data_IF_309490334329
#
_entry.id   IF_309490334329
#
_cell.length_a   1.000
_cell.length_b   1.000
_cell.length_c   1.000
_cell.angle_alpha   90.00
_cell.angle_beta   90.00
_cell.angle_gamma   90.00
#
_symmetry.space_group_name_H-M   'P 1'
#
loop_
_entity.id
_entity.type
_entity.pdbx_description
1 polymer ?
#
# COMPACT_ATOMS: atom_id res chain seq x y z
N UNK A 1 -58.15 -12.39 -47.57
CA UNK A 1 -58.67 -11.63 -46.72
C UNK A 1 -58.12 -10.93 -45.31
N UNK A 2 -57.82 -9.42 -45.70
CA UNK A 2 -57.25 -8.51 -44.62
C UNK A 2 -55.92 -8.28 -44.41
N UNK A 3 -55.12 -7.59 -44.63
CA UNK A 3 -53.92 -6.73 -44.30
C UNK A 3 -54.10 -5.92 -43.00
N UNK A 4 -53.85 -6.16 -42.02
CA UNK A 4 -53.40 -4.96 -40.98
C UNK A 4 -52.23 -5.20 -39.99
N UNK A 5 -51.50 -4.19 -40.24
CA UNK A 5 -50.42 -3.77 -39.31
C UNK A 5 -50.79 -2.88 -38.47
N UNK A 6 -50.81 -2.65 -36.80
CA UNK A 6 -50.76 -2.06 -35.73
C UNK A 6 -50.09 -0.73 -35.59
N UNK A 7 -50.27 0.40 -34.78
CA UNK A 7 -50.05 1.73 -35.46
C UNK A 7 -48.30 1.97 -34.46
N UNK A 8 -47.61 2.76 -35.75
CA UNK A 8 -46.90 3.99 -35.21
C UNK A 8 -47.02 4.74 -34.21
N UNK A 9 -47.31 4.93 -33.12
CA UNK A 9 -46.65 6.04 -32.38
C UNK A 9 -46.28 5.80 -31.09
N UNK A 10 -44.76 6.59 -30.45
CA UNK A 10 -44.63 7.70 -29.15
C UNK A 10 -43.30 7.91 -28.83
N UNK A 11 -43.21 9.31 -29.50
CA UNK A 11 -42.17 9.99 -29.30
C UNK A 11 -40.62 10.04 -28.46
N UNK A 12 -40.13 10.40 -29.45
CA UNK A 12 -38.85 10.67 -29.25
C UNK A 12 -38.44 11.56 -27.99
N UNK A 13 -37.93 11.59 -26.93
CA UNK A 13 -37.27 12.10 -25.92
C UNK A 13 -36.28 13.88 -26.79
N UNK A 14 -36.79 14.76 -26.08
CA UNK A 14 -36.06 16.06 -26.70
C UNK A 14 -34.91 16.18 -25.77
N UNK A 15 -33.71 16.60 -26.01
CA UNK A 15 -32.43 16.81 -25.23
C UNK A 15 -32.91 18.74 -24.56
N UNK A 16 -32.57 18.96 -23.28
CA UNK A 16 -32.86 19.95 -23.28
C UNK A 16 -31.82 21.27 -23.26
N UNK A 17 -32.21 22.30 -24.43
CA UNK A 17 -32.08 23.48 -24.92
C UNK A 17 -31.91 24.30 -23.94
N UNK A 18 -30.83 24.82 -23.25
CA UNK A 18 -30.26 26.50 -23.91
C UNK A 18 -29.02 26.36 -22.37
N UNK A 19 -27.89 26.52 -23.30
CA UNK A 19 -26.66 27.04 -23.23
C UNK A 19 -26.51 28.97 -23.64
N UNK A 20 -25.98 29.13 -22.20
CA UNK A 20 -26.60 30.36 -22.42
C UNK A 20 -24.75 30.89 -22.17
N UNK A 21 -24.97 31.20 -24.05
CA UNK A 21 -23.87 31.75 -24.43
C UNK A 21 -24.00 33.28 -24.42
N UNK A 22 -22.86 33.72 -23.07
CA UNK A 22 -22.74 35.37 -22.99
C UNK A 22 -21.44 36.08 -23.86
N UNK A 23 -22.53 36.83 -24.96
CA UNK A 23 -21.07 37.29 -25.79
C UNK A 23 -20.37 38.29 -24.94
N UNK A 24 -19.04 37.96 -24.83
CA UNK A 24 -18.33 39.13 -24.65
C UNK A 24 -17.22 39.95 -25.34
N UNK A 25 -17.88 41.47 -25.68
CA UNK A 25 -17.85 42.10 -26.55
C UNK A 25 -15.97 42.04 -26.53
N UNK A 26 -15.43 41.73 -28.09
CA UNK A 26 -13.94 42.32 -28.69
C UNK A 26 -14.13 43.31 -28.56
N UNK A 27 -12.75 43.93 -27.22
CA UNK A 27 -12.51 45.46 -28.01
C UNK A 27 -11.05 45.27 -28.32
N UNK A 28 -10.79 45.27 -29.78
CA UNK A 28 -9.32 45.94 -29.92
C UNK A 28 -9.01 47.21 -29.47
N UNK A 29 -7.60 47.13 -28.88
CA UNK A 29 -6.98 48.32 -28.87
C UNK A 29 -5.84 47.55 -29.78
N UNK A 30 -5.90 48.23 -30.71
CA UNK A 30 -4.05 48.35 -31.41
C UNK A 30 -3.76 49.74 -30.72
N UNK A 31 -2.71 49.69 -30.25
CA UNK A 31 -1.65 50.72 -30.32
C UNK A 31 -0.10 50.16 -29.31
N UNK A 32 0.55 49.82 -30.63
CA UNK A 32 2.33 49.90 -29.70
C UNK A 32 3.05 48.82 -28.95
N UNK A 33 3.88 48.27 -29.41
CA UNK A 33 4.55 47.57 -28.81
C UNK A 33 4.91 46.64 -27.88
N UNK A 34 6.41 45.66 -28.33
CA UNK A 34 6.90 44.55 -27.33
C UNK A 34 5.89 43.07 -27.37
N UNK A 35 6.83 42.60 -28.24
CA UNK A 35 6.29 40.78 -28.31
C UNK A 35 7.03 40.22 -26.93
N UNK A 36 5.05 40.37 -26.14
CA UNK A 36 5.47 39.87 -24.68
C UNK A 36 5.19 38.33 -24.75
N UNK A 37 5.47 37.48 -24.95
CA UNK A 37 6.02 36.03 -25.08
C UNK A 37 5.01 35.25 -23.56
N UNK A 38 3.35 35.42 -24.03
CA UNK A 38 2.68 34.95 -22.98
C UNK A 38 2.91 33.36 -22.45
N UNK A 39 3.99 32.92 -21.80
CA UNK A 39 3.61 31.76 -21.20
C UNK A 39 2.43 31.55 -20.70
N UNK A 40 1.91 29.97 -21.14
CA UNK A 40 0.64 29.44 -20.66
C UNK A 40 1.26 28.86 -19.33
N UNK A 41 1.10 29.30 -18.09
CA UNK A 41 1.05 29.54 -17.22
C UNK A 41 0.44 27.60 -16.80
N UNK A 42 1.01 26.70 -16.83
CA UNK A 42 0.44 25.73 -16.47
C UNK A 42 0.34 25.47 -15.14
N UNK A 43 -1.28 25.81 -14.65
CA UNK A 43 -1.49 25.58 -13.04
C UNK A 43 -1.16 24.22 -12.73
N UNK A 44 0.23 24.42 -11.79
CA UNK A 44 0.73 23.09 -11.23
C UNK A 44 -0.07 22.43 -10.05
N UNK A 45 -0.85 21.54 -10.36
CA UNK A 45 -1.45 20.66 -9.62
C UNK A 45 -0.99 20.62 -8.26
N UNK A 46 -1.12 21.37 -7.24
CA UNK A 46 -0.34 20.80 -5.83
C UNK A 46 -0.15 19.36 -5.81
N UNK A 47 1.23 18.84 -6.20
CA UNK A 47 1.94 17.88 -5.62
C UNK A 47 1.99 17.01 -4.62
N UNK A 48 0.63 16.80 -3.71
CA UNK A 48 1.16 16.10 -2.50
C UNK A 48 1.54 14.47 -2.99
N UNK A 49 2.52 14.28 -4.06
CA UNK A 49 3.02 13.22 -4.01
C UNK A 49 4.42 13.59 -3.39
N UNK A 50 4.40 11.67 -2.39
CA UNK A 50 5.66 11.41 -1.87
C UNK A 50 6.39 12.09 -0.46
N UNK A 51 5.48 11.28 0.42
CA UNK A 51 5.73 11.48 1.59
C UNK A 51 5.81 9.46 1.92
N UNK A 52 6.49 8.63 0.36
CA UNK A 52 6.38 7.26 0.63
C UNK A 52 7.96 7.19 1.09
N UNK A 53 8.91 7.87 1.12
CA UNK A 53 10.04 7.34 1.56
C UNK A 53 10.40 7.57 3.03
N UNK A 54 9.63 8.72 3.60
CA UNK A 54 9.83 9.20 5.06
C UNK A 54 9.25 8.15 6.36
N UNK A 55 8.34 7.55 5.26
CA UNK A 55 7.59 6.34 6.00
C UNK A 55 8.36 4.94 5.92
N UNK A 56 9.33 5.15 5.24
CA UNK A 56 9.81 3.78 5.09
C UNK A 56 11.53 4.20 6.44
N UNK A 57 11.96 4.80 6.45
CA UNK A 57 13.20 5.32 7.81
C UNK A 57 12.38 5.15 8.40
N UNK A 58 10.92 5.76 8.60
CA UNK A 58 10.44 5.85 10.35
C UNK A 58 9.88 4.45 10.89
N UNK A 59 9.51 3.85 9.99
CA UNK A 59 9.19 2.55 10.55
C UNK A 59 10.27 1.55 10.54
N UNK A 60 10.96 1.66 10.72
CA UNK A 60 12.19 0.32 10.12
C UNK A 60 13.14 0.69 11.71
N UNK A 61 13.18 2.28 11.94
CA UNK A 61 13.82 2.95 12.56
C UNK A 61 13.02 2.93 14.58
N UNK A 62 11.61 2.36 14.11
CA UNK A 62 10.58 2.26 14.85
C UNK A 62 11.20 1.11 15.30
N UNK A 63 10.78 -0.54 14.01
CA UNK A 63 11.12 -1.32 14.66
C UNK A 63 12.70 -1.52 15.26
N UNK A 64 13.51 -1.05 14.72
CA UNK A 64 15.19 -1.32 15.36
C UNK A 64 15.13 -0.72 16.73
N UNK A 65 14.04 0.21 17.39
CA UNK A 65 14.18 1.23 18.23
C UNK A 65 13.37 0.26 19.49
N UNK A 66 12.42 -0.61 19.15
CA UNK A 66 11.43 -1.20 19.43
C UNK A 66 12.11 -2.73 20.31
N UNK A 67 12.90 -3.31 19.17
CA UNK A 67 13.44 -4.56 19.67
C UNK A 67 15.08 -3.90 20.84
N UNK A 68 15.31 -3.51 20.31
CA UNK A 68 16.37 -2.49 21.54
C UNK A 68 15.55 -1.77 22.57
N UNK A 69 14.45 -1.50 22.72
CA UNK A 69 13.94 -0.88 23.95
C UNK A 69 13.59 -1.99 24.37
N UNK A 70 13.22 -3.19 24.12
CA UNK A 70 13.06 -4.72 24.61
C UNK A 70 13.90 -4.86 25.32
N UNK A 71 15.07 -5.20 24.85
CA UNK A 71 16.65 -5.66 24.86
C UNK A 71 17.17 -4.60 26.62
N UNK A 72 16.76 -3.26 26.35
CA UNK A 72 17.52 -2.31 27.28
C UNK A 72 16.30 -2.28 28.18
N UNK A 73 14.94 -2.89 28.36
CA UNK A 73 14.24 -2.51 29.34
C UNK A 73 14.18 -3.62 29.92
N UNK A 74 14.17 -4.85 29.66
CA UNK A 74 14.57 -6.34 30.62
C UNK A 74 15.87 -6.07 30.93
N UNK A 75 17.06 -5.26 30.76
CA UNK A 75 17.76 -4.93 31.38
C UNK A 75 18.04 -3.89 32.63
N UNK A 76 16.81 -2.95 32.36
CA UNK A 76 16.71 -2.30 33.47
C UNK A 76 15.82 -2.84 34.58
N UNK A 77 15.35 -3.70 34.40
CA UNK A 77 14.33 -4.02 35.01
C UNK A 77 14.09 -4.41 36.27
N UNK A 78 14.32 -3.06 37.52
CA UNK A 78 14.24 -3.22 38.83
C UNK A 78 12.79 -3.03 39.08
N UNK A 79 11.97 -2.76 38.25
CA UNK A 79 10.73 -1.27 39.34
C UNK A 79 9.18 -2.73 38.49
N UNK A 80 9.12 -3.08 37.72
CA UNK A 80 8.40 -4.20 37.77
C UNK A 80 7.90 -4.73 36.22
N UNK A 81 8.54 -5.90 36.03
CA UNK A 81 8.67 -6.40 34.47
C UNK A 81 6.84 -7.02 33.95
N UNK A 82 5.93 -7.02 34.93
CA UNK A 82 4.74 -7.34 33.92
C UNK A 82 3.89 -6.32 33.24
N UNK A 83 4.32 -4.76 33.96
CA UNK A 83 3.55 -3.81 33.37
C UNK A 83 4.05 -3.35 31.72
N UNK A 84 5.64 -3.13 31.82
CA UNK A 84 6.05 -3.08 30.39
C UNK A 84 6.30 -4.45 29.46
N UNK A 85 5.83 -5.50 29.42
CA UNK A 85 5.63 -6.49 28.88
C UNK A 85 4.19 -6.01 28.11
N UNK A 86 3.52 -5.99 28.82
CA UNK A 86 1.71 -5.53 28.69
C UNK A 86 1.92 -4.12 27.52
N UNK A 87 2.65 -3.17 27.78
CA UNK A 87 2.25 -2.17 26.87
C UNK A 87 3.38 -2.37 25.81
N UNK A 88 4.21 -3.17 25.99
CA UNK A 88 5.32 -3.68 24.63
C UNK A 88 4.50 -4.07 23.69
N UNK A 89 3.77 -5.03 24.33
CA UNK A 89 2.85 -6.47 23.71
C UNK A 89 2.13 -5.39 22.83
N UNK A 90 0.89 -4.41 23.29
CA UNK A 90 0.11 -3.71 22.82
C UNK A 90 0.93 -2.63 21.47
N UNK A 91 1.80 -1.77 21.64
CA UNK A 91 2.63 -1.29 20.95
C UNK A 91 2.90 -2.05 19.74
N UNK A 92 3.48 -3.47 19.57
CA UNK A 92 4.08 -4.11 18.54
C UNK A 92 2.72 -4.66 17.71
N UNK A 93 1.95 -4.81 18.22
CA UNK A 93 0.30 -5.28 17.70
C UNK A 93 -0.12 -3.99 17.08
N UNK A 94 -0.30 -3.13 17.51
CA UNK A 94 -0.45 -1.50 16.54
C UNK A 94 0.54 -1.28 15.11
N UNK A 95 2.06 -1.60 15.16
CA UNK A 95 2.39 -1.38 14.52
C UNK A 95 2.74 -2.68 13.52
N UNK A 96 2.40 -3.78 14.17
CA UNK A 96 2.04 -5.01 13.07
C UNK A 96 1.02 -4.41 12.21
N UNK A 97 -0.08 -3.89 12.44
CA UNK A 97 -0.77 -3.68 11.97
C UNK A 97 -0.73 -2.57 10.68
N UNK A 98 0.20 -1.51 11.43
CA UNK A 98 0.36 -0.66 10.61
C UNK A 98 1.42 -0.88 9.39
N UNK A 99 2.38 -1.54 9.45
CA UNK A 99 3.32 -2.45 8.93
C UNK A 99 2.27 -3.51 7.20
N UNK A 100 1.35 -4.31 8.44
CA UNK A 100 0.63 -5.00 7.16
C UNK A 100 0.11 -4.20 6.64
N UNK A 101 -0.51 -2.72 6.62
CA UNK A 101 -1.22 -1.86 5.76
C UNK A 101 -0.31 -1.19 4.83
N UNK A 102 1.14 -0.97 5.30
CA UNK A 102 1.95 -0.28 4.59
C UNK A 102 2.38 -1.37 3.66
N UNK A 103 2.78 -2.86 3.55
CA UNK A 103 2.79 -3.65 2.71
C UNK A 103 2.09 -3.58 1.80
N UNK A 104 0.68 -4.16 2.30
CA UNK A 104 -0.58 -4.20 1.42
C UNK A 104 -0.02 -2.70 0.27
N UNK A 105 -0.38 -1.81 0.91
CA UNK A 105 0.16 -0.25 -0.17
C UNK A 105 1.51 -0.25 -1.39
N UNK A 106 2.48 -1.10 -0.32
CA UNK A 106 3.50 -1.09 -1.69
C UNK A 106 3.20 -2.44 -2.37
N UNK A 107 2.62 -3.34 -2.09
CA UNK A 107 2.30 -4.84 -2.98
C UNK A 107 1.11 -4.43 -4.25
N UNK A 108 -0.15 -3.30 -3.54
CA UNK A 108 -0.88 -2.83 -4.31
C UNK A 108 -0.42 -1.58 -5.47
N UNK A 109 0.94 -0.91 -5.27
CA UNK A 109 1.67 -0.43 -6.31
C UNK A 109 2.35 -1.13 -7.07
N UNK A 110 3.51 -1.69 -6.63
CA UNK A 110 3.40 -3.39 -7.10
C UNK A 110 3.02 -3.91 -8.60
N UNK A 111 1.68 -4.13 -8.13
CA UNK A 111 0.63 -4.58 -8.48
C UNK A 111 0.16 -3.61 -9.94
N UNK A 112 0.21 -2.54 -9.47
CA UNK A 112 -0.36 -1.54 -10.43
C UNK A 112 1.04 -0.91 -11.48
N UNK A 113 1.96 -1.14 -11.34
CA UNK A 113 3.51 -1.36 -11.98
C UNK A 113 3.56 -2.56 -12.99
N UNK A 114 3.38 -3.54 -12.51
CA UNK A 114 3.37 -4.73 -13.26
C UNK A 114 2.37 -5.20 -14.71
N UNK A 115 1.01 -4.37 -13.88
CA UNK A 115 -0.09 -4.29 -14.96
C UNK A 115 0.16 -3.16 -16.31
N UNK A 116 0.99 -2.49 -15.48
CA UNK A 116 1.19 -1.20 -16.77
C UNK A 116 2.49 -1.85 -17.60
N UNK A 117 3.05 -2.59 -17.05
CA UNK A 117 4.57 -3.38 -18.04
C UNK A 117 4.22 -4.11 -18.26
N UNK A 118 2.59 -4.77 -18.46
CA UNK A 118 2.34 -6.08 -19.15
C UNK A 118 1.16 -5.25 -20.45
N UNK A 119 0.76 -4.47 -19.76
CA UNK A 119 0.11 -3.39 -21.22
C UNK A 119 1.14 -2.97 -21.90
N UNK A 120 2.12 -2.43 -21.59
CA UNK A 120 3.60 -1.55 -22.68
C UNK A 120 3.69 -3.06 -23.58
N UNK A 121 3.98 -4.31 -23.22
CA UNK A 121 4.63 -5.32 -23.86
C UNK A 121 3.31 -6.34 -24.21
N UNK A 122 1.96 -6.29 -24.08
CA UNK A 122 0.76 -5.79 -25.40
C UNK A 122 1.12 -5.18 -26.47
N UNK A 123 1.05 -3.85 -25.88
CA UNK A 123 1.22 -3.11 -27.44
C UNK A 123 2.06 -3.26 -27.84
N UNK A 124 3.12 -3.54 -27.67
CA UNK A 124 4.76 -3.91 -28.31
C UNK A 124 4.28 -4.88 -29.59
N UNK A 125 3.92 -6.48 -28.86
CA UNK A 125 3.55 -7.30 -29.52
C UNK A 125 2.40 -6.97 -30.30
N UNK A 126 1.53 -5.98 -30.60
CA UNK A 126 0.21 -5.62 -31.34
C UNK A 126 0.71 -4.68 -32.46
N UNK A 127 1.42 -3.94 -32.28
CA UNK A 127 2.54 -3.29 -33.46
C UNK A 127 3.23 -3.76 -34.17
N UNK A 128 4.14 -5.32 -33.73
CA UNK A 128 4.69 -5.76 -34.12
C UNK A 128 3.56 -6.57 -35.28
N UNK A 129 2.88 -7.27 -34.96
CA UNK A 129 1.55 -7.99 -35.55
C UNK A 129 1.07 -6.84 -36.54
N UNK A 130 1.20 -5.77 -36.37
CA UNK A 130 0.49 -4.92 -37.45
C UNK A 130 1.63 -4.24 -38.25
N UNK A 131 3.00 -4.57 -38.17
CA UNK A 131 4.11 -4.41 -39.29
C UNK A 131 4.42 -5.72 -39.70
N UNK A 132 4.35 -6.54 -39.92
CA UNK A 132 3.82 -7.88 -39.98
C UNK A 132 2.84 -7.94 -40.97
N UNK A 133 1.40 -7.61 -40.94
CA UNK A 133 0.45 -7.57 -41.76
C UNK A 133 1.05 -6.53 -42.98
N UNK A 134 1.35 -5.15 -42.37
CA UNK A 134 1.24 -4.04 -43.51
C UNK A 134 2.64 -4.75 -44.34
N UNK A 135 3.83 -5.51 -44.25
CA UNK A 135 4.73 -5.89 -45.00
C UNK A 135 3.94 -7.06 -45.90
N UNK A 136 3.31 -7.99 -45.21
CA UNK A 136 2.67 -9.06 -45.71
C UNK A 136 1.91 -8.24 -47.38
N UNK A 137 1.17 -7.43 -46.95
CA UNK A 137 0.39 -6.51 -47.96
C UNK A 137 1.69 -5.23 -49.04
N UNK A 138 2.39 -5.22 -48.53
CA UNK A 138 3.36 -4.18 -49.30
C UNK A 138 3.45 -2.97 -49.04
N UNK A 139 2.90 -2.51 -48.10
CA UNK A 139 3.11 -1.28 -47.38
C UNK A 139 4.13 -1.09 -46.60
N UNK A 140 5.29 -0.66 -47.02
CA UNK A 140 6.42 -0.89 -46.41
C UNK A 140 6.46 0.71 -45.52
N UNK A 141 5.99 1.26 -46.08
CA UNK A 141 5.93 2.96 -45.10
C UNK A 141 5.32 2.81 -43.71
N UNK A 142 4.07 1.96 -43.68
CA UNK A 142 3.41 2.24 -42.35
C UNK A 142 4.11 0.45 -41.75
N UNK A 143 4.64 -0.06 -42.65
CA UNK A 143 5.40 -0.82 -41.73
C UNK A 143 6.42 -0.36 -40.57
N UNK A 144 7.19 0.48 -41.36
CA UNK A 144 8.48 1.19 -40.81
C UNK A 144 8.28 2.28 -39.36
N UNK A 145 6.60 2.85 -39.70
CA UNK A 145 5.99 3.63 -38.78
C UNK A 145 5.42 2.60 -37.15
N UNK A 146 4.92 1.64 -37.60
CA UNK A 146 4.40 1.08 -36.63
C UNK A 146 5.56 0.16 -35.71
N UNK A 147 7.03 -0.04 -36.42
CA UNK A 147 7.93 -0.55 -35.88
C UNK A 147 8.84 0.68 -35.22
N UNK A 148 8.63 1.94 -35.75
CA UNK A 148 9.04 3.02 -34.70
C UNK A 148 8.26 3.01 -33.65
N UNK A 149 7.04 3.35 -33.41
CA UNK A 149 6.07 2.65 -32.46
C UNK A 149 6.52 1.35 -31.50
N UNK A 150 6.60 0.51 -32.12
CA UNK A 150 7.23 -0.64 -31.69
C UNK A 150 8.21 0.00 -30.59
N UNK A 151 9.16 0.03 -31.16
CA UNK A 151 10.22 0.86 -30.59
C UNK A 151 10.09 1.59 -29.18
N UNK A 152 9.44 2.27 -29.15
CA UNK A 152 9.30 3.54 -28.17
C UNK A 152 8.31 2.52 -27.08
N UNK A 153 7.31 1.75 -27.24
CA UNK A 153 6.68 0.73 -26.47
C UNK A 153 8.02 -0.39 -25.52
N UNK A 154 8.71 -1.02 -26.74
CA UNK A 154 9.81 -1.38 -26.08
C UNK A 154 10.78 -0.86 -25.04
N UNK A 155 11.19 0.33 -25.63
CA UNK A 155 11.73 1.69 -24.49
C UNK A 155 10.18 1.74 -23.50
N UNK A 156 9.75 2.24 -23.44
CA UNK A 156 8.62 2.07 -21.97
C UNK A 156 8.74 0.86 -21.03
N UNK A 157 8.37 -0.05 -21.70
CA UNK A 157 8.37 -1.51 -21.23
C UNK A 157 9.95 -2.00 -20.25
N UNK A 158 10.76 -1.73 -20.65
CA UNK A 158 12.48 -1.75 -20.77
C UNK A 158 12.24 -0.45 -19.22
N UNK A 159 11.84 0.13 -19.40
CA UNK A 159 12.09 1.68 -18.34
C UNK A 159 11.11 1.23 -17.33
N UNK A 160 9.56 0.59 -17.13
CA UNK A 160 9.07 -0.33 -16.65
C UNK A 160 9.45 -1.41 -15.41
N UNK A 161 9.99 -2.40 -16.27
CA UNK A 161 10.64 -3.43 -15.92
C UNK A 161 12.06 -2.89 -14.75
N UNK A 162 12.66 -2.11 -14.96
CA UNK A 162 13.84 -1.39 -14.33
C UNK A 162 13.38 -0.97 -12.78
N UNK A 163 12.40 -0.26 -12.78
CA UNK A 163 11.41 0.59 -11.52
C UNK A 163 10.83 -0.48 -10.90
N UNK A 164 10.08 -1.77 -11.76
CA UNK A 164 9.54 -2.60 -11.46
C UNK A 164 10.56 -3.57 -10.20
N UNK A 165 11.84 -3.91 -11.00
CA UNK A 165 12.98 -4.75 -10.20
C UNK A 165 13.15 -3.83 -9.09
N UNK A 166 13.05 -2.79 -9.17
CA UNK A 166 13.73 -1.65 -7.79
C UNK A 166 12.60 -2.29 -6.72
N UNK A 167 11.23 -2.07 -7.03
CA UNK A 167 10.36 -1.90 -6.17
C UNK A 167 10.29 -3.45 -5.61
N UNK A 168 10.80 -4.28 -6.68
CA UNK A 168 10.36 -6.05 -5.62
C UNK A 168 11.42 -6.17 -4.56
N UNK A 169 12.87 -5.70 -4.68
CA UNK A 169 13.76 -5.87 -3.16
C UNK A 169 13.14 -4.88 -2.18
N UNK A 170 12.07 -3.95 -2.15
CA UNK A 170 11.44 -2.82 -1.39
C UNK A 170 10.24 -4.06 -0.55
N UNK A 171 9.59 -4.35 -1.38
CA UNK A 171 8.82 -5.23 -0.71
C UNK A 171 9.07 -6.92 -0.29
N UNK A 172 10.23 -7.32 -0.62
CA UNK A 172 11.09 -8.27 -0.13
C UNK A 172 11.71 -8.14 1.23
N UNK A 173 12.16 -6.69 1.76
CA UNK A 173 12.56 -6.30 2.40
C UNK A 173 11.20 -6.36 3.62
N UNK A 174 10.44 -5.71 3.32
CA UNK A 174 9.02 -5.17 3.75
C UNK A 174 8.16 -6.44 4.47
N UNK A 175 8.29 -7.40 3.55
CA UNK A 175 7.63 -8.72 3.75
C UNK A 175 8.94 -9.28 4.76
N UNK A 176 10.02 -9.60 4.80
CA UNK A 176 10.67 -10.17 6.03
C UNK A 176 10.69 -9.32 7.03
N UNK A 177 10.96 -8.49 7.10
CA UNK A 177 10.27 -7.05 8.45
C UNK A 177 9.18 -7.73 9.03
N UNK A 178 8.10 -7.62 8.53
CA UNK A 178 6.91 -7.87 8.93
C UNK A 178 6.88 -9.15 9.69
N UNK A 179 7.66 -10.55 8.63
CA UNK A 179 7.43 -11.98 9.57
C UNK A 179 8.43 -11.69 10.47
N UNK A 180 9.25 -10.95 10.72
CA UNK A 180 10.18 -10.72 12.23
C UNK A 180 9.47 -10.46 13.22
N UNK A 181 8.75 -9.15 13.01
CA UNK A 181 7.56 -8.58 13.58
C UNK A 181 7.14 -9.46 14.35
N UNK A 182 6.28 -10.42 13.44
CA UNK A 182 4.89 -11.31 13.95
C UNK A 182 5.63 -12.70 14.76
N UNK A 183 7.31 -12.89 14.78
CA UNK A 183 7.91 -14.05 15.46
C UNK A 183 8.46 -13.30 16.49
N UNK A 184 8.59 -11.61 16.50
CA UNK A 184 9.05 -11.14 18.30
C UNK A 184 7.70 -11.36 19.24
N UNK A 185 6.75 -10.82 18.03
CA UNK A 185 5.72 -10.63 19.20
C UNK A 185 5.04 -12.06 19.76
N UNK A 186 5.41 -12.86 19.00
CA UNK A 186 5.13 -14.65 19.65
C UNK A 186 5.86 -14.81 20.93
N UNK A 187 7.15 -14.49 20.79
CA UNK A 187 8.35 -14.33 21.55
C UNK A 187 7.75 -13.49 22.50
N UNK A 188 7.37 -12.56 22.76
CA UNK A 188 7.13 -11.61 24.05
C UNK A 188 5.59 -11.98 24.48
N UNK A 189 4.76 -12.59 23.69
CA UNK A 189 3.20 -13.21 24.34
C UNK A 189 3.90 -14.25 25.01
N UNK A 190 4.89 -15.02 24.81
CA UNK A 190 5.21 -16.59 25.35
C UNK A 190 5.93 -16.25 26.43
N UNK A 191 6.30 -15.08 26.72
CA UNK A 191 7.45 -14.76 28.01
C UNK A 191 6.36 -14.09 29.16
N UNK A 192 5.35 -13.37 28.51
CA UNK A 192 4.49 -12.73 29.24
C UNK A 192 3.58 -14.07 30.00
N UNK A 193 3.41 -14.83 29.29
CA UNK A 193 2.46 -15.87 29.93
C UNK A 193 3.58 -16.60 30.87
N UNK A 194 4.43 -17.10 30.39
CA UNK A 194 5.43 -17.61 31.52
C UNK A 194 5.78 -16.86 32.59
N UNK A 195 5.84 -15.31 33.02
CA UNK A 195 5.94 -14.51 33.87
C UNK A 195 4.72 -14.21 34.38
N UNK A 196 3.71 -14.25 33.82
CA UNK A 196 2.04 -14.36 34.90
C UNK A 196 1.81 -15.84 35.44
N UNK A 197 2.53 -16.99 35.06
CA UNK A 197 2.24 -18.08 35.31
C UNK A 197 3.01 -18.42 36.35
N UNK A 198 4.22 -17.96 36.47
CA UNK A 198 5.40 -17.65 37.78
C UNK A 198 4.63 -17.06 38.91
N UNK A 199 4.25 -15.76 38.69
CA UNK A 199 3.78 -15.26 39.42
C UNK A 199 2.59 -15.61 40.38
N UNK A 200 1.52 -15.68 39.46
CA UNK A 200 0.50 -16.63 39.85
C UNK A 200 1.06 -17.90 40.80
N UNK A 201 2.05 -18.56 40.48
CA UNK A 201 2.69 -19.57 41.69
C UNK A 201 3.07 -19.28 42.98
N UNK A 202 3.34 -18.01 42.90
CA UNK A 202 4.47 -17.30 43.81
C UNK A 202 3.37 -17.00 44.95
N UNK A 203 2.13 -16.13 44.15
CA UNK A 203 0.90 -16.04 45.00
C UNK A 203 0.08 -17.21 45.98
N UNK A 204 -0.39 -18.05 45.10
CA UNK A 204 -0.37 -18.86 45.43
C UNK A 204 0.34 -20.19 46.74
N UNK A 205 1.49 -19.99 46.74
CA UNK A 205 2.20 -21.03 47.25
C UNK A 205 2.72 -20.18 49.11
N UNK A 206 2.68 -19.81 49.30
CA UNK A 206 1.96 -19.45 51.02
C UNK A 206 0.57 -19.88 51.28
N UNK A 207 -0.84 -19.50 50.25
CA UNK A 207 -2.12 -20.09 51.08
C UNK A 207 -2.17 -21.42 51.04
N UNK A 208 -0.73 -22.43 49.66
CA UNK A 208 -1.09 -23.72 49.98
C UNK A 208 -0.13 -24.17 51.13
N UNK A 209 0.76 -23.35 51.21
CA UNK A 209 1.63 -23.68 52.80
C UNK A 209 0.97 -23.16 53.98
N UNK A 210 -0.20 -22.29 54.33
CA UNK A 210 -0.97 -22.37 55.05
C UNK A 210 -2.19 -23.38 55.48
N UNK A 211 -2.65 -23.36 54.28
CA UNK A 211 -4.00 -24.93 54.37
C UNK A 211 -3.20 -25.77 54.48
N UNK A 212 -1.93 -26.57 54.38
CA UNK A 212 -1.08 -28.02 54.72
C UNK A 212 -0.76 -27.42 56.07
N UNK A 213 -0.47 -26.40 56.77
CA UNK A 213 0.09 -26.62 58.06
C UNK A 213 -1.25 -26.58 58.93
N UNK A 214 -2.56 -25.54 58.44
CA UNK A 214 -3.64 -26.03 59.19
C UNK A 214 -4.33 -27.05 59.04
N UNK A 215 -4.03 -27.92 58.30
CA UNK A 215 -4.93 -29.43 58.12
C UNK A 215 -4.08 -30.11 58.66
N UNK A 216 -2.70 -29.92 59.15
CA UNK A 216 -1.91 -30.72 59.81
C UNK A 216 -2.34 -30.56 61.40
N UNK A 217 -2.30 -29.39 61.68
CA UNK A 217 -2.38 -28.92 63.15
C UNK A 217 -4.11 -29.32 63.64
N UNK A 218 -4.98 -29.29 62.88
CA UNK A 218 -6.00 -29.79 63.04
C UNK A 218 -6.60 -31.40 63.66
N UNK A 219 -5.65 -31.71 62.34
CA UNK A 219 -5.79 -33.84 62.89
C UNK A 219 -4.64 -33.74 64.28
N UNK A 220 -4.03 -33.27 64.48
CA UNK A 220 -3.16 -33.75 65.74
C UNK A 220 -3.59 -33.23 66.92
N UNK A 221 -4.52 -31.76 66.78
CA UNK A 221 -5.21 -31.70 67.78
C UNK A 221 -6.77 -32.35 67.99
N UNK A 222 -7.36 -33.25 67.52
CA UNK A 222 -8.28 -33.74 67.34
C UNK A 222 -8.74 -35.34 67.37
N UNK A 223 -6.77 -35.82 67.33
CA UNK A 223 -6.88 -37.36 68.01
C UNK A 223 -6.30 -37.40 69.05
#
# INVERSE_FOLDING_TARGET
MEIRAPPTSLRLATPPSTASFRPVALRTSFLSGSVSLRAVQVRQSNVNRFKCNAIRSNLFDRLTRVVRSYANAILSSFEDPEKILDQAVLEMNDDLIKMRQATAQVLASQKRLENKYKAAEQADADWYRRAQLALQKGEEDLAREALKRRKSYAENASSLKAQLDQQKSVVENLVSNTRLLESKIAEAKQKKDTLKARAQSAKYAPFIHWFCFGAYYFIVLFM
#
